data_IF_554605277770
#
_entry.id   IF_554605277770
#
_cell.length_a   1.000
_cell.length_b   1.000
_cell.length_c   1.000
_cell.angle_alpha   90.00
_cell.angle_beta   90.00
_cell.angle_gamma   90.00
#
_symmetry.space_group_name_H-M   'P 1'
#
loop_
_entity.id
_entity.type
_entity.pdbx_description
1 polymer ?
#
# COMPACT_ATOMS: atom_id res chain seq x y z
N UNK A 1 -8.31 -9.92 -12.31
CA UNK A 1 -7.59 -10.10 -10.74
C UNK A 1 -6.88 -8.89 -10.69
N UNK A 2 -7.29 -7.89 -10.06
CA UNK A 2 -6.67 -6.53 -9.97
C UNK A 2 -5.64 -6.75 -8.75
N UNK A 3 -4.64 -6.53 -8.83
CA UNK A 3 -3.51 -6.19 -7.70
C UNK A 3 -2.86 -5.19 -7.50
N UNK A 4 -3.32 -4.37 -6.17
CA UNK A 4 -2.55 -3.35 -5.82
C UNK A 4 -1.55 -2.98 -5.09
N UNK A 5 -0.15 -2.53 -5.40
CA UNK A 5 1.11 -2.68 -4.57
C UNK A 5 0.99 -1.70 -3.83
N UNK A 6 1.39 -1.54 -2.73
CA UNK A 6 1.99 0.06 -2.41
C UNK A 6 3.18 -0.11 -1.63
N UNK A 7 3.66 1.37 -2.11
CA UNK A 7 5.52 1.61 -1.77
C UNK A 7 6.27 0.75 -2.60
N UNK A 8 6.24 1.12 -4.07
CA UNK A 8 6.61 0.48 -5.35
C UNK A 8 8.08 1.04 -5.51
N UNK A 9 8.38 1.67 -4.98
CA UNK A 9 9.98 2.36 -4.76
C UNK A 9 10.91 1.86 -3.45
N UNK A 10 9.80 0.96 -2.63
CA UNK A 10 10.38 -0.09 -1.25
C UNK A 10 11.58 -1.64 -1.65
N UNK A 11 12.27 -1.46 -1.35
CA UNK A 11 12.52 -3.14 -1.45
C UNK A 11 11.72 -4.06 -2.35
N UNK A 12 10.83 -4.18 -1.21
CA UNK A 12 9.54 -5.47 -1.71
C UNK A 12 9.27 -4.99 -2.83
N UNK A 13 8.84 -3.77 -2.57
CA UNK A 13 8.03 -3.52 -4.67
C UNK A 13 8.61 -3.61 -5.08
N UNK A 14 9.89 -2.79 -5.33
CA UNK A 14 10.65 -2.88 -6.65
C UNK A 14 10.78 -4.12 -7.20
N UNK A 15 11.12 -4.98 -6.12
CA UNK A 15 11.18 -6.98 -6.64
C UNK A 15 10.16 -7.16 -7.41
N UNK A 16 8.74 -6.89 -7.00
CA UNK A 16 7.24 -7.37 -7.25
C UNK A 16 7.35 -6.77 -8.57
N UNK A 17 7.47 -5.56 -8.90
CA UNK A 17 7.38 -4.55 -10.32
C UNK A 17 8.02 -5.13 -10.92
N UNK A 18 9.43 -5.45 -10.95
CA UNK A 18 10.11 -6.52 -11.97
C UNK A 18 9.91 -7.52 -12.37
N UNK A 19 9.25 -8.57 -11.26
CA UNK A 19 8.91 -9.61 -11.63
C UNK A 19 6.98 -9.74 -11.95
N UNK A 20 6.63 -8.67 -12.22
CA UNK A 20 4.89 -9.16 -12.79
C UNK A 20 4.91 -8.97 -14.21
N UNK A 21 6.05 -8.60 -14.82
CA UNK A 21 5.79 -8.84 -16.15
C UNK A 21 6.01 -10.04 -16.45
N UNK A 22 6.01 -11.86 -15.65
CA UNK A 22 6.00 -12.63 -15.97
C UNK A 22 4.68 -13.33 -15.62
N UNK A 23 3.89 -12.84 -15.32
CA UNK A 23 2.62 -13.12 -15.14
C UNK A 23 1.47 -12.15 -15.50
N UNK A 24 1.01 -12.39 -16.73
CA UNK A 24 0.00 -11.33 -17.70
C UNK A 24 -1.32 -11.63 -17.05
N UNK A 25 -1.86 -12.60 -16.15
CA UNK A 25 -3.20 -13.19 -15.64
C UNK A 25 -3.96 -11.51 -14.66
N UNK A 26 -2.42 -11.11 -14.29
CA UNK A 26 -3.29 -10.12 -13.25
C UNK A 26 -2.96 -8.67 -13.96
N UNK A 27 -4.21 -7.98 -13.69
CA UNK A 27 -3.84 -6.44 -13.35
C UNK A 27 -3.28 -6.21 -11.99
N UNK A 28 -1.57 -5.01 -12.64
CA UNK A 28 -0.90 -4.75 -11.47
C UNK A 28 -1.32 -3.19 -11.40
N UNK A 29 -1.47 -2.65 -10.19
CA UNK A 29 -1.50 -1.18 -10.11
C UNK A 29 -0.10 -1.07 -9.28
N UNK A 30 0.86 -0.50 -9.36
CA UNK A 30 2.00 -0.27 -8.38
C UNK A 30 1.78 1.53 -7.85
N UNK A 31 2.27 1.75 -6.90
CA UNK A 31 1.96 2.96 -6.26
C UNK A 31 2.77 3.35 -5.39
N UNK A 32 3.14 4.41 -5.47
CA UNK A 32 4.23 5.32 -4.39
C UNK A 32 3.15 6.35 -3.29
N UNK A 33 4.12 6.80 -2.70
CA UNK A 33 3.36 8.14 -1.83
C UNK A 33 2.71 9.17 -2.87
N UNK A 34 3.18 10.00 -3.46
CA UNK A 34 2.40 10.99 -4.28
C UNK A 34 1.65 10.19 -4.94
N UNK A 35 1.01 8.81 -5.79
CA UNK A 35 -0.08 8.36 -6.64
C UNK A 35 -0.87 7.49 -5.24
N UNK A 36 -0.57 7.54 -3.96
CA UNK A 36 -1.53 6.95 -2.59
C UNK A 36 -0.93 7.06 -1.65
N UNK A 37 -1.05 8.12 -1.19
CA UNK A 37 -0.36 8.85 -0.12
C UNK A 37 -1.22 8.19 1.67
N UNK A 38 -0.73 7.28 2.09
CA UNK A 38 -1.12 6.44 2.99
C UNK A 38 -1.51 7.25 4.55
N UNK A 39 -0.53 8.43 4.80
CA UNK A 39 -0.66 9.26 5.66
C UNK A 39 -2.18 9.93 5.66
N UNK A 40 -2.27 9.69 4.11
CA UNK A 40 -3.72 10.84 4.13
C UNK A 40 -4.76 9.63 4.36
N UNK A 41 -5.09 9.58 5.69
CA UNK A 41 -6.74 8.88 5.78
C UNK A 41 -7.43 8.91 5.21
N UNK A 42 -8.12 10.12 4.94
CA UNK A 42 -9.22 10.78 4.73
C UNK A 42 -9.36 10.44 2.59
N UNK A 43 -7.88 9.85 2.46
CA UNK A 43 -8.07 10.02 0.63
C UNK A 43 -7.66 7.86 0.63
N UNK A 44 -7.73 7.39 1.56
CA UNK A 44 -7.20 5.91 1.81
C UNK A 44 -8.49 5.14 1.00
N UNK A 45 -9.48 5.19 1.78
CA UNK A 45 -10.81 5.30 1.57
C UNK A 45 -10.91 5.26 -0.27
N UNK A 46 -11.28 6.57 -0.47
CA UNK A 46 -11.61 7.01 -1.95
C UNK A 46 -10.77 6.24 -3.04
N UNK A 47 -9.36 5.96 -2.63
CA UNK A 47 -8.72 5.76 -3.47
C UNK A 47 -8.77 4.21 -3.85
N UNK A 48 -9.16 3.87 -2.54
CA UNK A 48 -9.13 2.08 -2.53
C UNK A 48 -10.92 1.83 -3.76
N UNK A 49 -12.11 2.81 -3.19
CA UNK A 49 -13.03 2.22 -3.81
C UNK A 49 -13.23 2.93 -5.38
N UNK A 50 -11.93 4.02 -5.93
CA UNK A 50 -11.82 4.25 -6.94
C UNK A 50 -10.91 2.88 -7.57
N UNK A 51 -10.06 2.49 -7.30
CA UNK A 51 -8.82 1.04 -7.65
C UNK A 51 -10.07 0.03 -7.93
N UNK A 52 -10.70 -0.29 -6.92
CA UNK A 52 -11.46 -1.75 -6.09
C UNK A 52 -10.30 -2.93 -6.55
N UNK A 53 -9.03 -2.76 -5.99
CA UNK A 53 -8.45 -4.25 -5.97
C UNK A 53 -9.24 -5.34 -5.37
N UNK A 54 -8.68 -6.67 -5.72
CA UNK A 54 -8.71 -8.04 -5.11
C UNK A 54 -8.12 -8.01 -4.17
N UNK A 55 -6.55 -7.56 -4.37
CA UNK A 55 -5.55 -8.16 -3.80
C UNK A 55 -4.69 -6.97 -3.36
N UNK A 56 -4.38 -6.38 -2.04
CA UNK A 56 -3.66 -5.48 -1.71
C UNK A 56 -2.75 -6.07 -1.28
N UNK A 57 -1.16 -5.75 -1.94
CA UNK A 57 0.36 -6.49 -1.16
C UNK A 57 0.64 -4.69 -0.38
N UNK A 58 0.10 -4.44 0.57
CA UNK A 58 1.20 -3.31 1.24
C UNK A 58 2.78 -3.62 1.62
N UNK A 59 3.54 -2.70 0.70
CA UNK A 59 4.42 -2.70 0.62
C UNK A 59 4.99 -1.25 1.38
N UNK A 60 4.38 -0.44 1.68
CA UNK A 60 4.47 0.93 1.95
C UNK A 60 5.15 1.06 3.52
N UNK A 61 6.39 0.28 3.73
CA UNK A 61 6.69 0.91 5.19
C UNK A 61 7.15 2.13 5.44
N UNK A 62 6.58 2.80 6.52
CA UNK A 62 7.09 4.00 6.41
C UNK A 62 8.77 3.95 7.00
N UNK A 63 9.55 3.90 6.21
CA UNK A 63 10.94 3.95 5.49
C UNK A 63 11.48 4.82 5.94
N UNK A 64 11.37 5.81 6.53
CA UNK A 64 12.08 7.18 6.75
C UNK A 64 12.65 6.38 8.11
N UNK A 65 13.56 5.77 8.11
CA UNK A 65 14.19 4.94 9.07
C UNK A 65 15.37 5.84 9.86
N UNK A 66 15.70 6.83 8.31
CA UNK A 66 16.66 7.95 8.40
C UNK A 66 16.42 9.24 8.51
N UNK A 67 14.48 9.01 8.79
CA UNK A 67 14.61 9.83 10.11
C UNK A 67 14.08 9.75 11.28
N UNK A 68 14.28 8.84 11.56
CA UNK A 68 13.00 8.31 12.61
C UNK A 68 13.60 8.77 13.86
N UNK A 69 14.90 9.09 14.26
CA UNK A 69 15.22 9.66 15.08
C UNK A 69 14.42 10.91 15.76
N UNK A 70 13.95 11.83 14.71
CA UNK A 70 12.96 12.73 14.89
C UNK A 70 11.91 12.80 14.84
N UNK A 71 11.29 11.86 14.66
CA UNK A 71 9.48 11.80 14.43
C UNK A 71 9.17 10.08 14.47
N UNK A 72 9.84 9.17 15.16
CA UNK A 72 9.46 7.85 15.15
C UNK A 72 8.22 7.56 15.59
N UNK A 73 7.66 8.35 16.65
CA UNK A 73 6.58 7.60 17.41
C UNK A 73 5.49 8.17 15.86
N UNK A 74 5.33 9.47 15.52
CA UNK A 74 4.76 9.83 14.43
C UNK A 74 4.41 8.50 13.37
N UNK A 75 5.60 8.70 12.91
CA UNK A 75 5.76 7.51 11.40
C UNK A 75 5.12 6.47 12.12
N UNK A 76 5.39 5.76 12.83
CA UNK A 76 4.60 4.41 14.03
C UNK A 76 3.21 4.34 13.63
N UNK A 77 2.87 5.82 14.34
CA UNK A 77 1.46 5.93 14.34
C UNK A 77 0.79 5.82 13.16
N UNK A 78 1.43 6.59 11.92
CA UNK A 78 0.57 6.69 10.71
C UNK A 78 0.93 5.41 10.20
N UNK A 79 1.83 4.63 9.88
CA UNK A 79 1.69 3.68 9.08
C UNK A 79 0.80 2.40 10.18
N UNK A 80 0.67 2.37 11.36
CA UNK A 80 -0.33 1.65 12.16
C UNK A 80 -2.14 1.85 11.80
N UNK A 81 -2.45 3.17 11.53
CA UNK A 81 -3.67 4.08 10.92
C UNK A 81 -3.66 3.57 9.81
N UNK A 82 -2.58 3.63 9.00
CA UNK A 82 -3.25 3.34 7.71
C UNK A 82 -3.32 1.66 7.50
N UNK A 83 -2.74 0.73 8.06
CA UNK A 83 -3.03 -0.54 8.11
C UNK A 83 -4.33 -0.94 8.39
N UNK A 84 -4.82 -0.30 9.51
CA UNK A 84 -5.97 -0.44 10.20
C UNK A 84 -7.31 0.21 9.05
N UNK A 85 -6.74 1.14 8.28
CA UNK A 85 -8.04 1.63 7.10
C UNK A 85 -7.79 0.67 6.07
N UNK A 86 -6.49 0.72 5.63
CA UNK A 86 -6.76 -0.78 4.36
C UNK A 86 -7.63 -1.94 4.42
N UNK A 87 -7.09 -2.65 6.06
CA UNK A 87 -7.33 -3.68 6.41
C UNK A 87 -8.78 -3.70 6.57
N UNK A 88 -9.86 -2.59 7.07
CA UNK A 88 -10.92 -2.54 7.02
C UNK A 88 -11.92 -2.91 5.53
N UNK A 89 -11.47 -1.51 4.70
CA UNK A 89 -11.63 -1.60 3.78
C UNK A 89 -11.94 -2.81 3.01
N UNK A 90 -10.66 -3.31 3.28
CA UNK A 90 -10.01 -5.15 2.68
C UNK A 90 -11.21 -5.91 3.59
N UNK A 91 -11.97 -5.99 4.31
CA UNK A 91 -13.09 -6.95 4.94
C UNK A 91 -13.67 -6.55 4.47
N UNK A 92 -14.57 -5.20 4.27
CA UNK A 92 -15.80 -5.09 3.70
C UNK A 92 -16.28 -5.29 2.60
N UNK A 93 -14.86 -5.22 1.31
CA UNK A 93 -15.01 -5.15 -0.15
C UNK A 93 -14.46 -6.74 -0.52
N UNK A 94 -14.17 -7.84 0.47
CA UNK A 94 -14.05 -9.06 0.11
C UNK A 94 -12.32 -9.02 -0.41
N UNK A 95 -11.80 -7.48 -0.20
CA UNK A 95 -10.26 -7.76 -1.03
C UNK A 95 -9.14 -8.82 0.07
N UNK A 96 -8.41 -9.49 -0.56
CA UNK A 96 -7.19 -10.07 0.55
C UNK A 96 -6.44 -8.75 0.66
N UNK A 97 -5.57 -9.04 1.77
CA UNK A 97 -4.32 -8.07 2.32
C UNK A 97 -3.71 -8.95 2.54
N UNK A 98 -2.61 -8.41 1.98
CA UNK A 98 -0.98 -9.24 2.42
C UNK A 98 0.11 -8.06 2.92
N UNK A 99 0.68 -8.30 4.13
CA UNK A 99 0.98 -7.02 4.65
C UNK A 99 2.25 -7.66 5.42
#
# INVERSE_FOLDING_TARGET
MKILVTGEKGQLGSELKKNSHTNNNFEWVFTDRQSFNISDRDNIDVYLDMCKPNIIINCAAYTAVDNAGVDFENANTINHKAVELIAKWSYNNNCKLIH
#
